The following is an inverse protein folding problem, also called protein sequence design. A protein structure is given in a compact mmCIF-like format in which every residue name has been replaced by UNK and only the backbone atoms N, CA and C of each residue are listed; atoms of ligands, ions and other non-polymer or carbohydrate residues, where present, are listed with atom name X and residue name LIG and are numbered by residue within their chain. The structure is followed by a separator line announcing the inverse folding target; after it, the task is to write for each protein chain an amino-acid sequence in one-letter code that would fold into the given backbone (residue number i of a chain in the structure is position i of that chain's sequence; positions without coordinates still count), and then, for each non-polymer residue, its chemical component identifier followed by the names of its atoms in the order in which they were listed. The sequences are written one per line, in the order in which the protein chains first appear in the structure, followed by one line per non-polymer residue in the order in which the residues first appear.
data_IF_527715604533
#
_entry.id   IF_527715604533
#
_cell.length_a   1.000
_cell.length_b   1.000
_cell.length_c   1.000
_cell.angle_alpha   90.00
_cell.angle_beta   90.00
_cell.angle_gamma   90.00
#
_symmetry.space_group_name_H-M   'P 1'
#
loop_
_entity.id
_entity.type
_entity.pdbx_description
1 polymer ?
#
# COMPACT_ATOMS: atom_id res chain seq x y z
N UNK A 1 83.71 44.87 -38.13
CA UNK A 1 83.63 43.66 -37.28
C UNK A 1 82.60 43.10 -35.94
N UNK A 2 82.80 45.04 -35.27
CA UNK A 2 81.62 44.94 -34.62
C UNK A 2 80.02 45.46 -34.67
N UNK A 3 79.54 46.09 -35.90
CA UNK A 3 78.19 45.59 -36.21
C UNK A 3 77.48 44.53 -36.45
N UNK A 4 78.16 43.48 -36.58
CA UNK A 4 77.20 42.27 -37.18
C UNK A 4 77.45 41.54 -35.90
N UNK A 5 78.34 41.41 -34.95
CA UNK A 5 77.45 40.78 -33.08
C UNK A 5 76.58 41.25 -32.79
N UNK A 6 76.43 42.67 -32.80
CA UNK A 6 75.19 43.06 -32.14
C UNK A 6 73.94 42.87 -33.20
N UNK A 7 74.02 42.57 -34.53
CA UNK A 7 72.79 42.01 -34.85
C UNK A 7 72.62 40.84 -34.65
N UNK A 8 73.39 40.06 -34.79
CA UNK A 8 72.79 38.44 -33.86
C UNK A 8 72.57 38.23 -32.59
N UNK A 9 73.21 39.10 -31.93
CA UNK A 9 72.90 38.76 -30.67
C UNK A 9 71.43 39.61 -29.91
N UNK A 10 70.80 40.01 -30.98
CA UNK A 10 69.20 40.86 -30.80
C UNK A 10 68.61 39.99 -31.90
N UNK A 11 68.67 39.30 -32.59
CA UNK A 11 67.87 38.45 -33.41
C UNK A 11 67.84 37.09 -32.16
N UNK A 12 69.02 36.92 -31.68
CA UNK A 12 68.63 35.29 -31.00
C UNK A 12 68.00 36.16 -29.71
N UNK A 13 68.30 37.12 -28.99
CA UNK A 13 67.31 37.82 -27.61
C UNK A 13 66.08 37.97 -28.08
N UNK A 14 65.60 38.14 -29.81
CA UNK A 14 64.13 38.04 -30.21
C UNK A 14 63.70 36.69 -30.58
N UNK A 15 64.80 35.88 -30.56
CA UNK A 15 64.19 34.23 -30.84
C UNK A 15 63.77 33.70 -29.28
N UNK A 16 64.87 34.07 -28.47
CA UNK A 16 64.35 33.37 -26.94
C UNK A 16 63.23 33.68 -26.28
N UNK A 17 63.05 34.83 -27.03
CA UNK A 17 61.91 35.47 -26.07
C UNK A 17 60.52 35.03 -26.99
N UNK A 18 60.43 34.85 -28.41
CA UNK A 18 59.52 34.15 -28.56
C UNK A 18 59.23 32.55 -28.48
N UNK A 19 60.67 31.86 -28.15
CA UNK A 19 60.52 30.39 -27.53
C UNK A 19 59.83 30.44 -25.77
N UNK A 20 60.37 32.05 -25.01
CA UNK A 20 59.78 31.76 -23.86
C UNK A 20 58.17 31.97 -23.79
N UNK A 21 57.79 32.65 -24.82
CA UNK A 21 56.04 33.43 -24.63
C UNK A 21 55.42 32.16 -25.16
N UNK A 22 55.93 31.58 -26.39
CA UNK A 22 55.65 29.98 -26.47
C UNK A 22 55.49 28.94 -25.33
N UNK A 23 56.19 29.10 -24.31
CA UNK A 23 56.17 27.99 -23.46
C UNK A 23 55.73 28.26 -22.15
N UNK A 24 55.45 29.74 -22.01
CA UNK A 24 54.28 30.46 -20.95
C UNK A 24 53.02 29.62 -21.54
N UNK A 25 52.75 29.99 -23.20
CA UNK A 25 51.42 29.87 -23.01
C UNK A 25 50.80 27.80 -23.38
N UNK A 26 51.71 27.52 -23.43
CA UNK A 26 52.09 25.75 -23.58
C UNK A 26 51.62 25.13 -22.23
N UNK A 27 52.71 26.14 -21.21
CA UNK A 27 52.19 25.54 -19.31
C UNK A 27 50.81 26.32 -19.30
N UNK A 28 50.67 27.44 -19.18
CA UNK A 28 49.25 27.75 -19.16
C UNK A 28 48.11 26.67 -19.32
N UNK A 29 47.91 26.58 -20.91
CA UNK A 29 46.97 25.51 -21.50
C UNK A 29 46.92 24.27 -20.40
N UNK A 30 48.52 23.89 -20.44
CA UNK A 30 48.33 22.55 -19.81
C UNK A 30 47.94 22.70 -18.16
N UNK A 31 48.19 23.96 -17.41
CA UNK A 31 47.62 24.14 -16.38
C UNK A 31 46.13 24.25 -16.21
N UNK A 32 45.54 25.09 -17.17
CA UNK A 32 44.22 24.95 -17.21
C UNK A 32 43.48 24.00 -17.69
N UNK A 33 43.62 23.12 -18.76
CA UNK A 33 43.51 21.47 -19.00
C UNK A 33 43.31 21.15 -17.54
N UNK A 34 44.03 20.90 -16.82
CA UNK A 34 44.28 19.97 -15.50
C UNK A 34 43.18 20.19 -14.59
N UNK A 35 43.42 21.65 -14.52
CA UNK A 35 42.24 21.95 -13.66
C UNK A 35 40.83 22.03 -13.94
N UNK A 36 40.45 22.15 -15.81
CA UNK A 36 39.25 21.76 -16.17
C UNK A 36 38.87 20.26 -16.00
N UNK A 37 39.69 19.13 -16.26
CA UNK A 37 40.11 17.98 -16.05
C UNK A 37 39.33 17.53 -14.39
N UNK A 38 40.00 18.18 -13.61
CA UNK A 38 39.92 18.28 -11.72
C UNK A 38 38.23 18.29 -11.71
N UNK A 39 37.77 19.88 -12.52
CA UNK A 39 36.49 20.30 -12.18
C UNK A 39 35.42 19.02 -12.81
N UNK A 40 35.79 18.67 -14.07
CA UNK A 40 34.92 17.64 -14.32
C UNK A 40 34.59 16.46 -14.02
N UNK A 41 35.48 15.75 -13.34
CA UNK A 41 35.73 14.83 -12.34
C UNK A 41 34.85 15.01 -11.20
N UNK A 42 35.03 16.24 -10.62
CA UNK A 42 34.31 16.27 -8.99
C UNK A 42 32.71 16.42 -9.87
N UNK A 43 32.61 17.53 -10.76
CA UNK A 43 31.42 17.92 -11.27
C UNK A 43 30.25 16.20 -11.49
N UNK A 44 31.38 15.26 -12.49
CA UNK A 44 30.47 13.98 -13.00
C UNK A 44 30.46 13.12 -11.17
N UNK A 45 31.43 12.90 -10.59
CA UNK A 45 31.45 12.38 -9.23
C UNK A 45 30.20 12.84 -8.58
N UNK A 46 29.80 14.18 -8.26
CA UNK A 46 28.91 14.49 -7.56
C UNK A 46 27.25 14.18 -8.26
N UNK A 47 27.20 14.14 -9.82
CA UNK A 47 26.21 13.76 -10.34
C UNK A 47 25.54 12.25 -10.41
N UNK A 48 26.93 11.62 -10.06
CA UNK A 48 26.96 9.76 -9.61
C UNK A 48 26.05 9.65 -8.29
N UNK A 49 26.92 10.54 -7.40
CA UNK A 49 26.88 10.25 -5.92
C UNK A 49 25.22 11.30 -6.27
N UNK A 50 24.31 12.35 -6.39
CA UNK A 50 23.48 12.23 -6.48
C UNK A 50 22.30 11.62 -7.25
N UNK A 51 22.45 11.12 -8.51
CA UNK A 51 21.69 10.05 -8.84
C UNK A 51 21.52 8.52 -7.96
N UNK A 52 22.66 8.00 -7.30
CA UNK A 52 22.35 6.94 -6.74
C UNK A 52 21.86 7.36 -5.39
N UNK A 53 22.30 8.52 -5.03
CA UNK A 53 21.11 8.64 -3.40
C UNK A 53 19.57 8.88 -3.98
N UNK A 54 19.40 9.35 -4.76
CA UNK A 54 18.02 9.28 -5.51
C UNK A 54 17.28 8.03 -6.00
N UNK A 55 18.15 7.41 -6.27
CA UNK A 55 17.41 6.03 -7.01
C UNK A 55 17.42 5.38 -5.60
N UNK A 56 18.76 5.21 -4.87
CA UNK A 56 18.41 4.69 -2.95
C UNK A 56 16.69 4.80 -2.40
N UNK A 57 16.81 6.52 -1.81
CA UNK A 57 15.51 7.00 -1.84
C UNK A 57 14.20 6.53 -2.64
N UNK A 58 14.34 6.60 -4.23
CA UNK A 58 13.38 6.14 -4.96
C UNK A 58 12.54 4.48 -4.52
N UNK A 59 13.75 3.76 -4.50
CA UNK A 59 13.74 2.21 -4.26
C UNK A 59 12.98 1.47 -2.96
N UNK A 60 14.10 2.74 -1.96
CA UNK A 60 13.71 2.13 -0.37
C UNK A 60 12.85 2.87 0.39
N UNK A 61 12.16 4.36 0.01
CA UNK A 61 11.24 4.89 0.31
C UNK A 61 10.01 5.67 -0.18
N UNK A 62 10.48 5.63 -1.75
CA UNK A 62 9.52 6.50 -2.44
C UNK A 62 8.17 5.19 -3.54
N UNK A 63 7.86 5.57 -4.65
CA UNK A 63 7.17 5.03 -5.23
C UNK A 63 7.56 3.62 -6.10
N UNK A 64 8.86 3.49 -5.85
CA UNK A 64 9.90 2.45 -7.08
C UNK A 64 9.86 1.28 -5.65
N UNK A 65 9.78 1.13 -4.27
CA UNK A 65 9.96 0.43 -3.43
C UNK A 65 9.55 -1.22 -4.60
N UNK A 66 10.29 -2.22 -4.34
CA UNK A 66 9.68 -2.99 -5.73
C UNK A 66 8.62 -4.02 -4.10
N UNK A 67 7.69 -4.37 -5.23
CA UNK A 67 6.31 -4.79 -5.09
C UNK A 67 6.56 -6.36 -4.53
N UNK A 68 7.91 -6.77 -4.24
CA UNK A 68 8.39 -8.05 -3.58
C UNK A 68 8.22 -7.58 -2.42
N UNK A 69 8.04 -6.93 -1.55
CA UNK A 69 8.41 -6.83 -0.12
C UNK A 69 6.95 -7.22 0.36
N UNK A 70 5.90 -7.24 -0.76
CA UNK A 70 4.63 -8.06 -0.68
C UNK A 70 4.28 -9.34 -0.80
N UNK A 71 5.20 -9.80 -1.87
CA UNK A 71 5.03 -11.49 -3.14
C UNK A 71 5.60 -12.29 -2.13
N UNK A 72 6.53 -12.13 -0.81
CA UNK A 72 6.72 -13.20 -0.11
C UNK A 72 5.35 -13.85 0.66
N UNK A 73 4.60 -13.57 0.57
CA UNK A 73 3.06 -14.37 0.85
C UNK A 73 2.92 -15.67 0.29
N UNK A 74 3.91 -16.70 0.82
CA UNK A 74 3.37 -18.07 0.21
C UNK A 74 1.96 -18.33 0.71
N UNK A 75 1.31 -18.36 0.10
CA UNK A 75 -0.14 -18.91 0.05
C UNK A 75 -0.17 -20.42 -0.06
N UNK A 76 -0.58 -20.65 1.53
CA UNK A 76 -0.74 -22.58 1.45
C UNK A 76 -1.89 -22.73 1.04
N UNK A 77 -1.44 -23.61 -0.18
CA UNK A 77 -2.76 -24.57 -1.16
C UNK A 77 -3.89 -24.58 -0.28
N UNK A 78 -5.05 -24.10 -0.33
CA UNK A 78 -6.05 -25.36 0.17
C UNK A 78 -6.53 -26.10 0.10
N UNK A 79 -6.61 -27.60 0.29
CA UNK A 79 -6.99 -28.27 -0.29
C UNK A 79 -7.92 -28.23 -0.94
N UNK A 80 -8.13 -28.35 -2.66
CA UNK A 80 -9.41 -28.33 -3.13
C UNK A 80 -10.33 -29.42 -2.94
N UNK A 81 -11.57 -29.04 -2.24
CA UNK A 81 -12.93 -30.05 -1.77
C UNK A 81 -13.19 -30.05 -3.49
N UNK A 82 -13.18 -31.22 -4.16
CA UNK A 82 -13.81 -31.92 -5.53
C UNK A 82 -15.13 -30.89 -5.55
N UNK A 83 -15.40 -30.57 -7.19
CA UNK A 83 -16.58 -30.11 -7.65
C UNK A 83 -16.24 -29.34 -8.78
N UNK A 84 -16.39 -29.59 -9.84
CA UNK A 84 -16.21 -29.12 -11.16
C UNK A 84 -16.55 -28.24 -11.45
N UNK A 85 -15.98 -26.70 -11.30
CA UNK A 85 -16.34 -25.57 -12.07
C UNK A 85 -14.93 -25.12 -12.12
N UNK A 86 -14.55 -24.11 -13.25
CA UNK A 86 -13.50 -23.26 -12.90
C UNK A 86 -13.15 -22.98 -11.95
N UNK A 87 -12.05 -22.86 -11.42
CA UNK A 87 -11.22 -22.74 -9.60
C UNK A 87 -11.41 -20.96 -9.75
N UNK A 88 -12.21 -20.89 -9.29
CA UNK A 88 -12.15 -19.25 -9.21
C UNK A 88 -10.93 -19.30 -7.84
N UNK A 89 -10.00 -18.42 -8.25
CA UNK A 89 -8.77 -18.13 -8.08
C UNK A 89 -8.75 -17.15 -6.96
N UNK A 90 -7.86 -17.50 -5.89
CA UNK A 90 -8.06 -16.51 -4.77
C UNK A 90 -6.62 -15.26 -5.98
N UNK A 91 -7.46 -14.17 -5.78
CA UNK A 91 -6.63 -13.24 -6.55
C UNK A 91 -5.05 -13.18 -6.10
N UNK A 92 -4.13 -12.82 -6.83
CA UNK A 92 -3.02 -12.38 -6.27
C UNK A 92 -2.53 -11.03 -5.81
N UNK A 93 -2.03 -11.39 -4.27
CA UNK A 93 -1.62 -10.64 -3.62
C UNK A 93 -1.01 -9.11 -4.00
N UNK A 94 -0.38 -9.09 -5.61
CA UNK A 94 0.27 -8.61 -6.27
C UNK A 94 -0.92 -7.44 -6.45
N UNK A 95 -2.36 -7.68 -6.63
CA UNK A 95 -2.98 -6.50 -7.01
C UNK A 95 -2.95 -5.33 -5.73
N UNK A 96 -3.05 -5.91 -4.54
CA UNK A 96 -2.94 -4.93 -3.68
C UNK A 96 -1.61 -3.70 -3.96
N UNK A 97 -0.93 -3.91 -4.99
CA UNK A 97 0.40 -2.94 -5.53
C UNK A 97 0.95 -2.49 -3.95
N UNK A 98 0.99 -3.16 -3.07
CA UNK A 98 1.79 -2.71 -1.63
C UNK A 98 1.65 -1.48 -1.26
N UNK A 99 0.37 -0.55 -1.78
CA UNK A 99 0.33 0.54 -1.59
C UNK A 99 -1.38 0.35 -0.51
N UNK A 100 -0.89 1.94 -0.05
CA UNK A 100 -2.92 2.24 0.31
C UNK A 100 -3.60 2.48 -0.71
N UNK A 101 -4.76 1.81 -0.74
CA UNK A 101 -5.86 2.22 -1.56
C UNK A 101 -6.87 2.89 -0.83
N UNK A 102 -7.34 4.48 -2.06
CA UNK A 102 -8.40 5.56 -1.18
C UNK A 102 -9.42 5.26 -1.92
N UNK A 103 -10.70 5.40 -1.39
CA UNK A 103 -11.77 5.77 -2.48
C UNK A 103 -13.13 5.53 -1.13
N UNK A 104 -14.35 5.59 -1.73
CA UNK A 104 -15.55 5.34 -1.47
C UNK A 104 -16.33 4.34 -1.27
N UNK A 105 -16.82 4.09 -0.32
CA UNK A 105 -18.12 2.89 -0.43
C UNK A 105 -19.53 3.45 0.14
N UNK A 106 -20.37 3.31 -0.53
CA UNK A 106 -21.78 3.95 -0.22
C UNK A 106 -22.61 2.82 0.15
N UNK A 107 -23.11 2.27 1.33
CA UNK A 107 -24.34 2.17 2.08
C UNK A 107 -24.98 2.71 2.25
N UNK A 108 -26.61 2.34 1.59
CA UNK A 108 -27.48 3.17 1.41
C UNK A 108 -27.56 3.99 0.97
N UNK A 109 -27.67 5.37 1.80
CA UNK A 109 -27.06 6.91 1.83
C UNK A 109 -26.31 7.73 2.04
N UNK A 110 -25.38 6.66 3.22
CA UNK A 110 -24.24 6.76 3.50
C UNK A 110 -22.96 6.74 2.49
N UNK A 111 -22.30 7.91 2.26
CA UNK A 111 -20.89 8.19 1.47
C UNK A 111 -19.90 7.85 2.93
N UNK A 112 -18.74 6.96 2.67
CA UNK A 112 -18.02 6.51 3.42
C UNK A 112 -16.57 6.63 2.65
N UNK A 113 -15.89 7.84 2.74
CA UNK A 113 -14.28 7.30 2.52
C UNK A 113 -13.35 6.12 3.26
N UNK A 114 -12.83 5.98 2.40
CA UNK A 114 -12.09 4.70 3.30
C UNK A 114 -10.88 4.67 2.49
N UNK A 115 -9.81 4.23 3.49
CA UNK A 115 -8.26 3.73 2.89
C UNK A 115 -8.12 2.62 3.54
N UNK A 116 -7.80 1.52 2.36
CA UNK A 116 -7.40 0.21 2.21
C UNK A 116 -5.90 0.18 2.53
N UNK A 117 -5.10 -0.98 3.39
CA UNK A 117 -3.40 -1.04 3.99
C UNK A 117 -3.13 -2.10 2.98
N UNK A 118 -2.58 -1.67 2.19
CA UNK A 118 -1.93 -2.88 0.59
C UNK A 118 -1.28 -3.50 1.80
N UNK A 119 0.12 -2.80 2.43
CA UNK A 119 1.31 -3.03 2.92
C UNK A 119 1.45 -3.92 4.15
N UNK A 120 0.21 -3.52 5.39
CA UNK A 120 -0.27 -4.26 6.30
C UNK A 120 -0.90 -5.57 6.28
N UNK A 121 -2.10 -5.77 5.16
CA UNK A 121 -2.71 -6.58 4.51
C UNK A 121 -2.96 -6.89 2.79
N UNK A 122 -1.87 -7.33 2.29
CA UNK A 122 -1.62 -7.18 1.22
C UNK A 122 -2.84 -8.34 0.37
N UNK A 123 -2.88 -9.63 0.76
CA UNK A 123 -4.17 -10.70 0.50
C UNK A 123 -5.60 -10.10 0.69
N UNK A 124 -5.55 -9.51 2.18
CA UNK A 124 -7.00 -9.01 2.31
C UNK A 124 -7.46 -7.65 1.12
N UNK A 125 -6.26 -6.97 0.90
CA UNK A 125 -6.62 -5.64 -0.04
C UNK A 125 -6.31 -6.07 -1.24
N UNK A 126 -6.11 -7.21 -1.94
CA UNK A 126 -5.88 -7.66 -2.92
C UNK A 126 -7.22 -8.40 -3.30
N UNK A 127 -7.99 -8.89 -2.42
CA UNK A 127 -9.01 -9.17 -2.51
C UNK A 127 -10.31 -8.55 -2.63
N UNK A 128 -10.11 -7.73 -1.75
CA UNK A 128 -10.73 -6.68 -1.95
C UNK A 128 -11.16 -5.69 -3.01
N UNK A 129 -10.16 -5.12 -3.47
CA UNK A 129 -9.95 -4.58 -4.88
C UNK A 129 -10.41 -5.39 -5.97
N UNK A 130 -9.63 -6.68 -5.87
CA UNK A 130 -10.76 -7.65 -7.37
C UNK A 130 -12.21 -7.25 -7.31
N UNK A 131 -12.58 -7.93 -5.44
CA UNK A 131 -13.98 -8.33 -6.06
C UNK A 131 -14.64 -7.05 -6.22
N UNK A 132 -13.84 -5.39 -5.74
CA UNK A 132 -14.78 -4.29 -5.69
C UNK A 132 -14.83 -3.77 -7.25
N UNK A 133 -13.33 -3.01 -7.64
CA UNK A 133 -13.19 -2.50 -8.84
C UNK A 133 -13.80 -3.35 -10.12
N UNK A 134 -13.34 -4.88 -9.95
CA UNK A 134 -12.90 -5.52 -11.19
C UNK A 134 -13.86 -6.84 -11.12
N UNK A 135 -14.27 -6.96 -10.63
CA UNK A 135 -15.64 -7.87 -10.69
C UNK A 135 -17.00 -7.23 -10.60
N UNK A 136 -16.95 -6.10 -9.65
CA UNK A 136 -18.15 -5.32 -9.18
C UNK A 136 -18.87 -6.25 -8.19
N UNK A 137 -18.37 -7.16 -7.47
CA UNK A 137 -19.24 -7.99 -6.48
C UNK A 137 -19.80 -7.48 -5.67
N UNK A 138 -19.73 -6.61 -5.13
CA UNK A 138 -20.19 -5.85 -3.71
C UNK A 138 -21.67 -5.64 -3.94
N UNK A 139 -21.64 -4.71 -4.57
CA UNK A 139 -22.55 -3.98 -5.87
C UNK A 139 -23.71 -4.57 -5.45
N UNK A 140 -24.93 -4.22 -4.68
CA UNK A 140 -26.58 -4.85 -4.29
C UNK A 140 -26.41 -5.66 -3.32
N UNK A 141 -25.33 -6.00 -2.37
CA UNK A 141 -24.82 -7.19 -1.43
C UNK A 141 -25.42 -6.38 -0.09
N UNK A 142 -26.22 -7.21 0.68
CA UNK A 142 -26.56 -6.69 1.97
C UNK A 142 -25.85 -6.73 2.90
N UNK A 143 -25.67 -5.72 4.42
CA UNK A 143 -25.13 -6.05 5.43
C UNK A 143 -26.35 -7.11 6.17
N UNK A 144 -25.82 -8.35 6.65
CA UNK A 144 -26.85 -9.17 7.26
C UNK A 144 -26.72 -9.44 8.72
N UNK A 145 -25.86 -8.86 8.97
CA UNK A 145 -25.66 -8.69 10.63
C UNK A 145 -24.84 -7.04 11.35
N UNK A 146 -25.90 -7.10 12.02
CA UNK A 146 -25.31 -5.62 13.27
C UNK A 146 -25.84 -5.88 14.63
N UNK A 147 -24.41 -5.74 15.23
CA UNK A 147 -24.27 -6.53 16.82
C UNK A 147 -24.47 -4.46 17.49
N UNK A 148 -25.06 -4.29 18.76
CA UNK A 148 -25.41 -3.26 19.28
C UNK A 148 -24.90 -3.54 20.95
N UNK A 149 -24.40 -4.44 21.04
CA UNK A 149 -24.18 -4.63 22.60
C UNK A 149 -22.93 -5.70 22.66
N UNK A 150 -21.77 -5.52 23.56
CA UNK A 150 -20.27 -5.65 23.75
C UNK A 150 -19.72 -5.39 22.82
N UNK A 151 -19.97 -5.57 21.43
CA UNK A 151 -19.33 -5.64 20.29
C UNK A 151 -20.06 -4.54 19.50
N UNK A 152 -19.63 -3.47 18.76
CA UNK A 152 -20.36 -3.07 17.49
C UNK A 152 -19.83 -2.49 15.98
N UNK A 153 -20.39 -3.89 15.21
CA UNK A 153 -20.06 -3.90 14.34
C UNK A 153 -20.86 -4.26 13.67
N UNK A 154 -20.76 -3.41 12.01
CA UNK A 154 -21.85 -3.68 10.57
C UNK A 154 -21.52 -4.85 9.98
N UNK A 155 -21.41 -6.10 9.41
CA UNK A 155 -21.18 -6.82 8.72
C UNK A 155 -21.62 -7.25 7.40
N UNK A 156 -20.87 -6.75 6.17
CA UNK A 156 -21.98 -7.28 5.03
C UNK A 156 -20.35 -7.71 4.16
N UNK A 157 -21.09 -8.14 2.75
CA UNK A 157 -20.22 -8.79 1.91
C UNK A 157 -20.32 -10.38 1.55
N UNK A 158 -21.63 -10.80 1.60
CA UNK A 158 -22.40 -12.10 2.04
C UNK A 158 -22.91 -12.44 0.39
N UNK A 159 -23.21 -12.71 -0.42
CA UNK A 159 -23.80 -12.75 -1.36
C UNK A 159 -25.13 -13.20 -1.52
N UNK A 160 -25.12 -14.52 -0.15
CA UNK A 160 -26.62 -15.07 0.01
C UNK A 160 -27.47 -14.04 1.36
N UNK A 161 -26.91 -13.40 1.95
CA UNK A 161 -27.19 -12.38 3.12
C UNK A 161 -27.31 -13.12 4.26
N UNK A 162 -26.96 -14.20 4.28
CA UNK A 162 -27.08 -15.30 5.91
C UNK A 162 -26.11 -15.36 6.61
N UNK A 163 -24.76 -15.00 6.04
CA UNK A 163 -23.67 -15.31 6.78
C UNK A 163 -22.97 -16.64 6.22
N UNK A 164 -23.59 -17.30 5.41
CA UNK A 164 -22.86 -18.51 4.59
C UNK A 164 -22.28 -18.25 3.54
N UNK A 165 -22.77 -17.56 2.38
CA UNK A 165 -21.98 -17.06 1.38
C UNK A 165 -20.77 -16.41 1.32
N UNK A 166 -20.00 -16.47 0.23
CA UNK A 166 -18.78 -16.07 -0.10
C UNK A 166 -18.40 -15.65 -1.44
N UNK A 167 -17.26 -15.72 -1.62
CA UNK A 167 -16.61 -15.59 -3.48
C UNK A 167 -16.56 -16.27 -4.07
N UNK A 168 -16.67 -17.68 -3.60
CA UNK A 168 -16.03 -19.19 -4.04
C UNK A 168 -15.11 -19.70 -3.78
N UNK A 169 -14.31 -19.23 -2.75
CA UNK A 169 -13.14 -19.83 -2.62
C UNK A 169 -12.63 -18.65 -1.29
N UNK A 170 -11.94 -19.02 -0.39
CA UNK A 170 -11.57 -18.49 0.86
C UNK A 170 -10.39 -18.51 1.04
N UNK A 171 -8.98 -17.86 1.53
CA UNK A 171 -8.28 -17.54 1.44
C UNK A 171 -7.55 -17.03 3.33
N UNK A 172 -6.08 -17.24 3.64
CA UNK A 172 -5.52 -16.61 4.07
C UNK A 172 -4.27 -16.46 4.60
N UNK A 173 -3.20 -16.60 4.93
CA UNK A 173 -3.28 -16.57 6.39
C UNK A 173 -3.83 -15.25 7.38
N UNK A 174 -3.92 -14.91 8.07
CA UNK A 174 -4.82 -13.82 8.96
C UNK A 174 -3.08 -12.66 9.27
N UNK A 175 -3.38 -11.78 8.66
CA UNK A 175 -2.57 -10.42 8.21
C UNK A 175 -3.25 -9.15 9.51
N UNK A 176 -2.08 -8.51 10.01
CA UNK A 176 -2.45 -7.07 10.36
C UNK A 176 -3.62 -7.27 11.89
N UNK A 177 -3.45 -8.27 12.14
CA UNK A 177 -4.20 -8.57 13.44
C UNK A 177 -3.63 -8.13 14.67
N UNK A 178 -4.67 -7.05 15.49
CA UNK A 178 -4.42 -6.28 16.72
C UNK A 178 -3.81 -7.25 17.59
N UNK A 179 -3.43 -6.72 18.49
CA UNK A 179 -2.29 -7.47 19.57
C UNK A 179 -3.29 -7.42 20.64
N UNK A 180 -3.52 -8.39 21.75
CA UNK A 180 -4.19 -8.33 23.08
C UNK A 180 -3.00 -7.25 23.85
N UNK A 181 -3.32 -6.88 24.80
CA UNK A 181 -2.61 -5.98 25.67
C UNK A 181 -2.66 -6.68 26.98
N UNK A 182 -1.76 -7.54 27.41
CA UNK A 182 -2.12 -8.37 28.75
C UNK A 182 -3.32 -9.38 28.64
N UNK A 183 -4.00 -9.68 29.39
CA UNK A 183 -5.12 -10.51 29.99
C UNK A 183 -6.29 -9.81 29.10
N UNK A 184 -6.49 -8.64 28.19
CA UNK A 184 -7.43 -7.85 27.51
C UNK A 184 -7.47 -8.54 26.14
N UNK A 185 -8.58 -8.50 25.84
CA UNK A 185 -8.93 -8.98 24.52
C UNK A 185 -8.47 -7.60 23.83
N UNK A 186 -8.12 -7.74 22.28
CA UNK A 186 -7.65 -6.47 21.55
C UNK A 186 -8.69 -5.51 21.27
N UNK A 187 -8.58 -4.58 20.81
CA UNK A 187 -9.18 -3.23 20.63
C UNK A 187 -9.38 -2.94 19.45
N UNK A 188 -10.29 -3.69 18.32
CA UNK A 188 -10.57 -2.96 16.74
C UNK A 188 -11.30 -1.88 17.14
N UNK A 189 -10.38 -0.44 16.92
CA UNK A 189 -10.79 1.03 16.67
C UNK A 189 -11.77 1.56 15.97
N UNK A 190 -12.65 2.27 16.29
CA UNK A 190 -13.92 2.90 15.50
C UNK A 190 -13.31 3.07 14.24
N UNK A 191 -14.28 3.15 12.78
CA UNK A 191 -13.62 2.85 11.25
C UNK A 191 -13.33 2.01 11.01
N UNK A 192 -13.09 0.87 12.00
CA UNK A 192 -11.83 -0.20 11.32
C UNK A 192 -12.21 -1.31 10.59
N UNK A 193 -11.84 -1.05 9.35
CA UNK A 193 -12.71 -2.24 8.44
C UNK A 193 -11.79 -3.67 8.70
N UNK A 194 -12.89 -4.90 8.94
CA UNK A 194 -11.52 -6.22 9.04
C UNK A 194 -12.35 -7.00 8.35
N UNK A 195 -11.80 -8.28 7.86
CA UNK A 195 -12.31 -9.67 7.22
C UNK A 195 -12.88 -10.39 8.19
N UNK A 196 -14.14 -10.75 7.91
CA UNK A 196 -14.89 -12.09 8.45
C UNK A 196 -14.11 -12.96 8.12
N UNK A 197 -13.96 -14.17 9.16
CA UNK A 197 -14.22 -15.47 9.12
C UNK A 197 -14.84 -15.84 9.88
N UNK A 198 -14.65 -17.33 9.58
CA UNK A 198 -15.36 -18.47 10.52
C UNK A 198 -14.18 -19.00 11.57
N UNK A 199 -15.04 -18.76 12.63
CA UNK A 199 -14.66 -19.01 14.16
C UNK A 199 -13.25 -20.11 14.18
N UNK A 200 -11.84 -20.11 14.85
CA UNK A 200 -10.82 -21.01 14.11
C UNK A 200 -10.35 -21.63 13.62
N UNK A 201 -10.64 -20.54 12.23
CA UNK A 201 -10.30 -20.78 10.72
C UNK A 201 -9.61 -19.90 10.22
N UNK A 202 -8.39 -19.32 10.28
CA UNK A 202 -7.13 -18.58 9.97
C UNK A 202 -7.16 -18.42 8.47
N UNK A 203 -7.66 -19.16 7.72
CA UNK A 203 -7.67 -19.32 6.08
C UNK A 203 -9.39 -19.51 5.57
N UNK A 204 -10.11 -18.69 6.41
CA UNK A 204 -11.65 -18.90 5.94
C UNK A 204 -12.13 -17.76 5.82
N UNK A 205 -10.99 -16.49 5.57
CA UNK A 205 -11.83 -15.46 5.11
C UNK A 205 -12.13 -15.71 3.62
N UNK A 206 -12.95 -14.39 2.96
CA UNK A 206 -13.74 -14.90 1.51
C UNK A 206 -13.95 -13.19 1.65
N UNK A 207 -15.27 -13.20 1.09
CA UNK A 207 -15.78 -11.77 0.75
C UNK A 207 -16.19 -10.88 1.61
N UNK A 208 -16.38 -11.80 2.87
CA UNK A 208 -17.60 -10.72 4.30
C UNK A 208 -16.24 -10.03 4.72
N UNK A 209 -16.75 -9.38 5.61
CA UNK A 209 -16.07 -7.73 5.93
C UNK A 209 -16.87 -7.22 6.97
N UNK A 210 -16.50 -6.46 7.77
CA UNK A 210 -17.37 -5.75 9.67
C UNK A 210 -16.57 -4.23 9.21
N UNK A 211 -17.28 -3.51 9.60
CA UNK A 211 -16.71 -2.38 9.89
C UNK A 211 -16.95 -2.00 11.38
N UNK A 212 -16.23 -1.41 12.05
CA UNK A 212 -16.80 -1.26 13.52
C UNK A 212 -17.06 0.14 13.31
N UNK A 213 -18.04 0.17 13.96
CA UNK A 213 -18.71 1.65 14.28
C UNK A 213 -18.57 2.68 15.56
N UNK A 214 -18.18 1.95 16.31
CA UNK A 214 -17.65 1.90 18.08
C UNK A 214 -16.48 1.23 18.51
N UNK A 215 -15.50 1.51 18.87
CA UNK A 215 -14.44 0.97 19.84
C UNK A 215 -15.24 -0.48 20.26
N UNK A 216 -14.68 -1.88 19.83
CA UNK A 216 -15.06 -2.98 20.18
C UNK A 216 -13.88 -3.53 20.64
N UNK A 217 -14.05 -3.92 21.83
CA UNK A 217 -12.93 -5.56 22.61
C UNK A 217 -13.63 -6.75 21.95
N UNK A 218 -12.91 -7.67 20.61
CA UNK A 218 -13.46 -8.61 20.06
C UNK A 218 -12.17 -9.62 20.51
N UNK A 219 -12.49 -10.79 21.59
CA UNK A 219 -11.76 -12.23 21.89
C UNK A 219 -10.87 -12.83 20.93
N UNK A 220 -9.82 -13.08 20.65
CA UNK A 220 -9.12 -13.71 20.06
C UNK A 220 -9.58 -15.34 20.03
N UNK A 221 -9.92 -16.16 19.48
CA UNK A 221 -9.87 -17.61 19.43
C UNK A 221 -8.30 -18.09 18.89
N UNK A 222 -8.59 -19.51 18.66
CA UNK A 222 -7.42 -20.27 18.29
C UNK A 222 -6.59 -20.06 16.89
N UNK A 223 -7.48 -19.49 16.30
CA UNK A 223 -6.92 -18.96 15.06
C UNK A 223 -6.35 -17.66 15.09
N UNK A 224 -6.74 -17.10 16.24
CA UNK A 224 -6.03 -15.69 16.29
C UNK A 224 -7.32 -14.48 16.10
N UNK A 225 -6.88 -13.19 15.73
CA UNK A 225 -7.71 -12.00 15.74
C UNK A 225 -8.39 -11.95 14.69
N UNK A 226 -8.94 -11.20 13.93
CA UNK A 226 -9.25 -10.54 12.63
C UNK A 226 -8.34 -9.68 11.51
N UNK A 227 -8.32 -9.94 10.70
CA UNK A 227 -7.64 -9.06 9.72
C UNK A 227 -7.90 -7.78 9.56
N UNK A 228 -7.26 -6.85 10.14
CA UNK A 228 -7.56 -5.61 9.82
C UNK A 228 -7.18 -5.22 8.66
N UNK A 229 -7.80 -4.68 7.35
CA UNK A 229 -7.30 -4.47 6.23
C UNK A 229 -7.02 -2.88 5.47
N UNK A 230 -7.97 -1.70 6.44
CA UNK A 230 -8.78 -0.59 6.22
C UNK A 230 -8.97 -0.43 7.37
N UNK A 231 -9.66 1.27 6.56
CA UNK A 231 -10.32 2.25 7.84
C UNK A 231 -11.34 2.84 7.14
N UNK A 232 -12.27 3.42 8.17
CA UNK A 232 -12.82 4.51 6.50
C UNK A 232 -12.66 6.07 7.62
N UNK A 233 -12.03 6.90 6.79
CA UNK A 233 -11.44 8.03 7.18
C UNK A 233 -12.78 9.34 7.45
N UNK A 234 -13.95 8.78 6.61
CA UNK A 234 -14.74 10.44 6.61
C UNK A 234 -15.89 9.36 6.98
N UNK A 235 -17.37 10.19 7.46
CA UNK A 235 -18.59 9.79 6.12
C UNK A 235 -19.37 8.70 7.45
N UNK A 236 -18.09 8.41 8.76
CA UNK A 236 -19.55 6.72 9.37
C UNK A 236 -20.62 7.57 9.96
N UNK A 237 -20.36 8.56 10.58
CA UNK A 237 -21.57 8.99 11.05
C UNK A 237 -22.96 8.31 9.87
N UNK A 238 -22.38 8.96 8.96
CA UNK A 238 -23.76 8.28 7.98
C UNK A 238 -24.13 7.36 7.89
N UNK A 239 -23.67 6.01 9.04
CA UNK A 239 -24.07 4.75 9.54
C UNK A 239 -25.37 4.54 10.76
N UNK A 240 -25.11 6.18 11.80
CA UNK A 240 -26.19 6.23 12.58
C UNK A 240 -27.37 5.87 12.58
N UNK A 241 -28.14 6.51 11.64
CA UNK A 241 -29.69 5.44 11.65
C UNK A 241 -29.84 4.05 10.66
N UNK A 242 -28.76 3.30 10.74
CA UNK A 242 -28.80 1.80 10.65
C UNK A 242 -28.37 1.49 12.59
N UNK A 243 -27.50 1.90 12.63
CA UNK A 243 -26.75 1.38 14.13
C UNK A 243 -27.57 1.52 14.70
N UNK A 244 -28.62 2.81 15.02
CA UNK A 244 -29.28 3.61 15.88
C UNK A 244 -30.58 2.69 16.05
N UNK A 245 -31.29 2.40 14.64
CA UNK A 245 -32.22 1.95 14.93
C UNK A 245 -32.17 0.25 15.30
N UNK A 246 -30.68 -0.53 15.68
CA UNK A 246 -30.87 -1.66 16.34
C UNK A 246 -31.31 -2.75 14.86
N UNK A 247 -31.00 -4.12 15.60
CA UNK A 247 -31.57 -5.08 15.08
C UNK A 247 -33.23 -5.79 14.64
N UNK A 248 -33.18 -6.03 14.03
CA UNK A 248 -34.87 -6.10 13.47
C UNK A 248 -35.45 -7.29 14.32
N UNK A 249 -35.21 -8.13 15.09
CA UNK A 249 -35.85 -9.25 16.51
C UNK A 249 -35.57 -7.89 18.18
N UNK A 250 -34.59 -6.96 17.92
CA UNK A 250 -34.35 -6.08 18.91
C UNK A 250 -33.23 -6.75 19.87
N UNK A 251 -32.44 -7.71 19.74
CA UNK A 251 -31.65 -8.82 19.77
C UNK A 251 -30.22 -7.44 19.92
N UNK A 252 -29.12 -8.14 20.78
CA UNK A 252 -28.24 -7.13 20.71
C UNK A 252 -27.00 -7.92 19.49
N UNK A 253 -27.44 -8.64 18.65
CA UNK A 253 -26.74 -9.06 17.59
C UNK A 253 -28.05 -10.13 16.62
N UNK A 254 -27.55 -9.26 15.55
CA UNK A 254 -28.89 -10.18 14.52
C UNK A 254 -28.81 -8.98 12.56
N UNK A 255 -29.82 -9.39 12.39
CA UNK A 255 -30.08 -8.67 11.45
C UNK A 255 -30.61 -7.07 11.59
N UNK A 256 -29.78 -6.32 10.97
CA UNK A 256 -29.99 -4.94 10.74
C UNK A 256 -31.89 -4.58 10.27
N UNK A 257 -32.32 -3.47 10.98
CA UNK A 257 -33.70 -3.37 11.40
C UNK A 257 -34.03 -2.67 10.19
N UNK A 258 -32.89 -1.82 9.78
CA UNK A 258 -33.09 -0.75 8.38
C UNK A 258 -32.48 -1.71 7.45
N UNK A 259 -33.03 -2.01 6.22
CA UNK A 259 -32.23 -2.88 5.21
C UNK A 259 -31.07 -1.98 4.91
N UNK A 260 -30.68 -2.31 4.82
CA UNK A 260 -29.19 -2.18 4.46
C UNK A 260 -27.74 -2.66 3.41
N UNK A 261 -28.11 -1.88 2.16
CA UNK A 261 -26.87 -2.73 1.08
C UNK A 261 -25.64 -1.69 0.66
N UNK A 262 -24.45 -2.05 0.34
CA UNK A 262 -23.60 -1.48 -0.30
C UNK A 262 -24.13 -1.34 -1.79
N UNK A 263 -24.13 0.08 -2.20
CA UNK A 263 -25.16 0.59 -3.20
C UNK A 263 -23.37 0.53 -4.78
N UNK A 264 -22.18 0.75 -4.15
CA UNK A 264 -21.06 0.85 -4.79
C UNK A 264 -19.29 1.10 -3.89
N UNK A 265 -18.87 0.50 -4.52
CA UNK A 265 -17.35 0.80 -3.49
C UNK A 265 -16.88 1.57 -5.25
N UNK A 266 -15.62 2.03 -4.86
CA UNK A 266 -15.19 2.79 -6.08
C UNK A 266 -13.80 3.31 -5.11
N UNK A 267 -12.44 2.31 -5.40
CA UNK A 267 -11.06 2.80 -5.13
C UNK A 267 -10.07 2.97 -6.19
N UNK A 268 -9.17 3.51 -5.82
CA UNK A 268 -8.47 4.18 -6.66
C UNK A 268 -6.51 4.38 -6.08
#
# INVERSE_FOLDING_TARGET
MAKTTKSTLEAAKKSLQGFEAKQNVLDHRVKVRARDNRLAVIITAAVVLFASASQYVYFNFGPGVPLTACINFTQTPIPTVGGEKSPVQIPDAAISECRDWTGTMIINKASLGITLHGKLAPQAVANFVQLANIDGFYTGISCHRLTTSGIYVLQCGDPVGDGSGGPGYSFGPLENTPKATGDEAPTYKKGWLAMARQSNGANTMGSQFFIVYDDSKIPNDAAGGYTVFGEVTSGLAGLDPITKAGTKDGSGDGKPKVKTSISTITLK
#
